data_IF_852986601408
#
_entry.id   IF_852986601408
#
_cell.length_a   1.000
_cell.length_b   1.000
_cell.length_c   1.000
_cell.angle_alpha   90.00
_cell.angle_beta   90.00
_cell.angle_gamma   90.00
#
_symmetry.space_group_name_H-M   'P 1'
#
loop_
_entity.id
_entity.type
_entity.pdbx_description
1 polymer ?
#
# COMPACT_ATOMS: atom_id res chain seq x y z
N UNK A 1 -4.12 12.60 2.22
CA UNK A 1 -3.21 13.11 2.68
C UNK A 1 -3.40 13.70 3.80
N UNK A 2 -4.21 14.65 4.50
CA UNK A 2 -4.52 15.59 5.32
C UNK A 2 -4.81 14.34 6.55
N UNK A 3 -5.91 13.73 5.85
CA UNK A 3 -6.77 13.02 6.94
C UNK A 3 -5.63 12.02 7.65
N UNK A 4 -5.16 11.64 7.17
CA UNK A 4 -4.04 10.20 7.74
C UNK A 4 -3.52 11.22 9.03
N UNK A 5 -2.58 12.18 8.23
CA UNK A 5 -1.63 13.01 9.41
C UNK A 5 -2.45 13.97 10.49
N UNK A 6 -3.66 14.26 10.02
CA UNK A 6 -4.34 14.38 11.47
C UNK A 6 -4.68 13.54 12.52
N UNK A 7 -5.17 12.61 11.95
CA UNK A 7 -5.46 11.34 12.41
C UNK A 7 -3.83 10.78 13.64
N UNK A 8 -3.17 10.87 13.25
CA UNK A 8 -1.67 10.31 13.56
C UNK A 8 -1.54 11.63 14.35
N UNK A 9 -1.22 12.60 14.09
CA UNK A 9 -0.83 13.31 15.56
C UNK A 9 -2.11 13.66 16.33
N UNK A 10 -3.40 13.39 16.14
CA UNK A 10 -4.30 13.06 17.50
C UNK A 10 -3.72 11.94 18.15
N UNK A 11 -3.64 10.90 17.80
CA UNK A 11 -3.04 9.41 18.29
C UNK A 11 -2.39 9.98 19.20
N UNK A 12 -1.05 10.17 18.75
CA UNK A 12 0.13 10.81 19.09
C UNK A 12 0.01 11.85 20.36
N UNK A 13 -0.75 12.30 20.30
CA UNK A 13 -1.16 13.68 21.56
C UNK A 13 -1.83 12.73 22.78
N UNK A 14 -2.94 12.08 22.69
CA UNK A 14 -3.70 11.15 23.33
C UNK A 14 -3.36 9.73 23.50
N UNK A 15 -2.40 9.44 22.94
CA UNK A 15 -1.61 8.22 23.70
C UNK A 15 -1.60 8.03 24.90
N UNK A 16 -1.57 7.11 25.61
CA UNK A 16 -1.63 7.22 27.62
C UNK A 16 -0.20 6.94 27.51
N UNK A 17 1.19 7.09 28.86
CA UNK A 17 2.60 7.41 28.89
C UNK A 17 2.97 6.05 28.80
N UNK A 18 2.17 5.13 29.13
CA UNK A 18 2.39 3.36 29.31
C UNK A 18 1.89 2.97 28.18
N UNK A 19 1.22 3.51 27.34
CA UNK A 19 0.97 2.84 25.86
C UNK A 19 1.83 2.70 24.41
N UNK A 20 1.59 1.63 24.27
CA UNK A 20 2.13 1.59 22.57
C UNK A 20 1.11 1.62 21.58
N UNK A 21 1.51 2.23 20.34
CA UNK A 21 0.28 2.36 19.36
C UNK A 21 1.11 1.83 18.19
N UNK A 22 0.10 1.14 16.92
CA UNK A 22 0.95 1.48 15.58
C UNK A 22 -0.56 1.68 14.88
N UNK A 23 0.40 2.77 13.92
CA UNK A 23 -0.30 3.11 12.64
C UNK A 23 -0.30 2.36 11.41
N UNK A 24 -0.97 2.39 10.30
CA UNK A 24 -0.74 1.30 9.36
C UNK A 24 -1.42 2.02 8.15
N UNK A 25 -0.56 2.71 7.16
CA UNK A 25 -1.17 3.55 6.21
C UNK A 25 -1.75 2.61 4.72
N UNK A 26 -2.89 2.74 4.30
CA UNK A 26 -2.99 2.47 3.13
C UNK A 26 -2.46 3.28 1.59
N UNK A 27 -1.60 2.24 1.66
CA UNK A 27 -0.88 3.60 0.00
C UNK A 27 -1.26 3.00 -1.25
N UNK A 28 -0.62 3.12 -2.09
CA UNK A 28 -1.19 2.52 -3.65
C UNK A 28 0.65 1.90 -4.24
N UNK A 29 0.01 1.16 -5.13
CA UNK A 29 1.56 0.36 -5.85
C UNK A 29 1.79 1.49 -6.75
N UNK A 30 1.33 2.19 -7.23
CA UNK A 30 1.86 3.79 -7.51
C UNK A 30 2.78 4.42 -7.49
N UNK A 31 3.08 4.29 -5.92
CA UNK A 31 4.13 5.07 -5.48
C UNK A 31 5.80 4.31 -5.84
N UNK A 32 5.58 3.58 -6.37
CA UNK A 32 6.77 2.41 -6.48
C UNK A 32 6.72 1.94 -8.24
N UNK A 33 5.60 2.59 -8.60
CA UNK A 33 5.44 2.11 -10.32
C UNK A 33 4.88 3.19 -10.88
N UNK A 34 5.76 4.45 -10.79
CA UNK A 34 5.22 5.70 -11.86
C UNK A 34 4.51 5.52 -12.87
N UNK A 35 3.37 6.13 -13.37
CA UNK A 35 2.81 6.40 -14.10
C UNK A 35 2.30 7.80 -14.64
N UNK A 36 1.98 8.05 -16.12
CA UNK A 36 1.39 9.41 -16.56
C UNK A 36 0.05 9.40 -16.01
N UNK A 37 -0.59 8.88 -15.26
CA UNK A 37 -2.28 9.03 -15.24
C UNK A 37 -2.18 8.92 -13.91
N UNK A 38 -3.44 9.45 -13.62
CA UNK A 38 -3.72 9.86 -12.05
C UNK A 38 -2.31 10.61 -11.65
N UNK A 39 -1.97 11.68 -11.69
CA UNK A 39 -1.17 12.43 -11.08
C UNK A 39 -1.27 12.57 -9.61
N UNK A 40 -2.71 13.33 -9.80
CA UNK A 40 -2.76 13.96 -8.10
C UNK A 40 -3.18 12.78 -7.19
N UNK A 41 -3.30 11.52 -7.72
CA UNK A 41 -3.56 10.61 -6.60
C UNK A 41 -1.96 10.10 -6.54
N UNK A 42 -1.09 9.77 -7.12
CA UNK A 42 -0.19 9.38 -7.27
C UNK A 42 0.64 10.14 -6.36
N UNK A 43 0.85 11.70 -6.31
CA UNK A 43 1.48 12.85 -5.80
C UNK A 43 0.94 12.00 -4.26
N UNK A 44 -0.33 12.43 -3.94
CA UNK A 44 -1.21 12.49 -2.52
C UNK A 44 -0.83 10.98 -1.87
N UNK A 45 -0.38 9.80 -2.46
CA UNK A 45 0.22 8.51 -2.04
C UNK A 45 1.35 8.32 -2.05
N UNK A 46 2.42 8.97 -2.88
CA UNK A 46 3.71 9.16 -2.45
C UNK A 46 3.91 10.05 -1.04
N UNK A 47 3.23 11.10 -1.32
CA UNK A 47 3.33 12.15 0.08
C UNK A 47 2.91 11.21 1.42
N UNK A 48 1.69 10.42 1.45
CA UNK A 48 1.60 9.88 2.35
C UNK A 48 2.41 8.65 3.20
N UNK A 49 3.44 7.72 1.86
CA UNK A 49 4.14 7.11 1.86
C UNK A 49 5.53 7.53 2.72
N UNK A 50 5.91 8.91 2.23
CA UNK A 50 6.76 10.22 3.08
C UNK A 50 6.61 10.22 4.50
N UNK A 51 5.12 10.30 4.66
CA UNK A 51 4.83 11.05 6.12
C UNK A 51 4.92 9.57 6.77
N UNK A 52 4.54 8.12 6.31
CA UNK A 52 4.99 6.88 7.09
C UNK A 52 6.13 6.62 7.59
N UNK A 53 6.64 6.95 6.82
CA UNK A 53 8.45 7.07 7.10
C UNK A 53 9.01 7.80 8.20
N UNK A 54 8.73 9.61 8.04
CA UNK A 54 9.31 10.29 8.59
C UNK A 54 8.13 10.08 9.67
N UNK A 55 6.89 9.73 10.15
CA UNK A 55 6.18 9.84 11.59
C UNK A 55 6.94 8.46 11.77
N UNK A 56 7.43 7.48 11.39
CA UNK A 56 8.13 6.23 12.03
C UNK A 56 9.22 6.72 12.85
N UNK A 57 9.76 7.74 12.58
CA UNK A 57 10.84 7.98 12.87
C UNK A 57 10.58 9.05 14.21
N UNK A 58 9.79 9.72 13.96
CA UNK A 58 9.22 10.78 14.83
C UNK A 58 8.00 10.59 15.99
N UNK A 59 7.80 9.45 15.63
CA UNK A 59 6.84 8.78 16.92
C UNK A 59 7.30 7.85 18.10
N UNK A 60 8.87 6.71 17.41
CA UNK A 60 9.45 5.98 18.25
C UNK A 60 9.44 6.69 19.17
N UNK A 61 9.86 5.73 20.43
CA UNK A 61 9.57 4.02 20.31
C UNK A 61 8.37 4.21 20.51
N UNK A 62 7.48 5.30 20.87
CA UNK A 62 5.71 4.87 21.47
C UNK A 62 4.82 4.47 20.26
N UNK A 63 5.32 4.90 19.11
CA UNK A 63 4.45 4.39 17.76
C UNK A 63 5.27 3.80 16.73
N UNK A 64 4.82 2.47 16.45
CA UNK A 64 5.37 2.08 15.15
C UNK A 64 4.11 2.55 14.08
N UNK A 65 4.93 3.03 12.80
CA UNK A 65 4.13 3.50 11.69
C UNK A 65 4.45 2.71 10.44
N UNK A 66 3.46 2.03 9.93
CA UNK A 66 3.88 1.08 8.32
C UNK A 66 2.87 1.36 7.72
N UNK A 67 3.56 0.67 6.14
CA UNK A 67 2.23 0.70 5.50
C UNK A 67 1.27 -0.73 5.05
N UNK A 68 0.79 -0.43 3.95
CA UNK A 68 0.11 -1.38 3.02
C UNK A 68 0.40 -1.09 1.63
N UNK A 69 0.56 -1.64 0.62
CA UNK A 69 0.91 -1.14 -0.62
C UNK A 69 -0.07 -2.19 -1.46
N UNK A 70 -1.68 -1.97 -1.68
CA UNK A 70 -2.64 -2.99 -2.24
C UNK A 70 -2.64 -2.53 -3.92
N UNK A 71 -2.33 -3.62 -4.77
CA UNK A 71 -3.01 -3.34 -6.15
C UNK A 71 -4.74 -3.22 -6.26
N UNK A 72 -4.92 -4.22 -7.39
CA UNK A 72 -6.23 -4.27 -7.69
C UNK A 72 -7.01 -5.13 -6.75
N UNK A 73 -8.07 -4.93 -5.24
CA UNK A 73 -8.44 -5.45 -4.30
C UNK A 73 -10.22 -5.59 -5.11
N UNK A 74 -10.61 -4.47 -5.14
CA UNK A 74 -11.73 -4.28 -5.53
C UNK A 74 -12.18 -3.32 -6.83
N UNK A 75 -13.41 -3.57 -7.35
CA UNK A 75 -13.80 -2.43 -8.52
C UNK A 75 -14.02 -1.33 -7.56
N UNK A 76 -13.71 -0.06 -8.50
CA UNK A 76 -14.12 0.89 -7.97
C UNK A 76 -15.47 1.57 -8.80
N UNK A 77 -16.59 1.94 -8.12
CA UNK A 77 -18.02 2.17 -9.04
C UNK A 77 -18.14 2.32 -9.83
N UNK A 78 -17.06 3.00 -10.84
CA UNK A 78 -17.18 3.52 -11.79
C UNK A 78 -16.31 2.48 -13.26
N UNK A 79 -15.68 1.04 -12.40
CA UNK A 79 -15.36 0.41 -13.51
C UNK A 79 -16.15 -0.57 -13.37
N UNK A 80 -16.32 -0.97 -15.04
CA UNK A 80 -16.84 -2.41 -15.53
C UNK A 80 -16.03 -3.51 -14.62
N UNK A 81 -16.53 -4.76 -14.98
CA UNK A 81 -16.19 -5.98 -14.19
C UNK A 81 -14.75 -6.09 -15.43
N UNK A 82 -15.00 -6.07 -16.74
CA UNK A 82 -14.00 -6.34 -17.61
C UNK A 82 -12.97 -5.49 -17.34
N UNK A 83 -13.66 -4.59 -17.36
CA UNK A 83 -12.02 -3.52 -17.06
C UNK A 83 -11.18 -3.66 -15.61
N UNK A 84 -12.23 -4.39 -14.49
CA UNK A 84 -11.49 -4.65 -13.67
C UNK A 84 -10.71 -5.77 -14.16
N UNK A 85 -10.65 -7.16 -14.55
CA UNK A 85 -10.12 -8.35 -15.02
C UNK A 85 -8.60 -7.89 -15.99
N UNK A 86 -9.38 -7.05 -16.70
CA UNK A 86 -8.28 -6.52 -17.68
C UNK A 86 -6.82 -6.14 -16.59
N UNK A 87 -7.38 -5.11 -15.79
CA UNK A 87 -6.73 -4.59 -14.95
C UNK A 87 -5.86 -6.00 -14.02
N UNK A 88 -5.70 -6.86 -13.27
CA UNK A 88 -5.68 -7.83 -12.62
C UNK A 88 -4.83 -8.79 -13.57
N UNK A 89 -5.07 -9.42 -14.76
CA UNK A 89 -4.85 -10.09 -15.72
C UNK A 89 -3.59 -9.30 -16.28
N UNK A 90 -3.41 -8.00 -16.25
CA UNK A 90 -1.94 -7.73 -16.71
C UNK A 90 -0.93 -7.90 -15.53
N UNK A 91 -1.01 -7.76 -14.25
CA UNK A 91 0.01 -7.82 -13.56
C UNK A 91 0.18 -9.40 -13.55
N UNK A 92 1.96 -9.81 -13.39
CA UNK A 92 2.78 -10.99 -13.31
C UNK A 92 1.54 -12.13 -12.80
N UNK A 93 1.50 -11.72 -11.81
CA UNK A 93 0.35 -12.92 -11.17
C UNK A 93 -0.73 -13.02 -11.41
N UNK A 94 -1.30 -12.74 -12.83
CA UNK A 94 -2.47 -12.64 -13.41
C UNK A 94 -3.99 -12.78 -12.49
N UNK A 95 -3.86 -12.08 -11.19
CA UNK A 95 -4.45 -12.47 -10.15
C UNK A 95 -4.95 -11.07 -9.17
N UNK A 96 -6.60 -10.80 -8.92
CA UNK A 96 -6.88 -10.18 -7.92
C UNK A 96 -6.35 -10.47 -6.66
N UNK A 97 -6.15 -9.34 -6.35
CA UNK A 97 -5.55 -9.47 -4.69
C UNK A 97 -7.04 -9.42 -3.90
N UNK A 98 -6.86 -10.69 -2.90
CA UNK A 98 -7.97 -11.13 -1.39
C UNK A 98 -8.37 -9.39 -0.80
N UNK A 99 -9.16 -8.98 -0.30
CA UNK A 99 -9.25 -8.94 1.01
C UNK A 99 -9.28 -9.55 2.21
N UNK A 100 -8.59 -10.57 2.09
CA UNK A 100 -8.75 -11.38 3.33
C UNK A 100 -6.50 -11.71 3.20
N UNK A 101 -5.68 -11.17 1.90
CA UNK A 101 -4.48 -10.95 2.34
C UNK A 101 -3.71 -9.43 2.81
N UNK A 102 -4.51 -8.53 2.49
CA UNK A 102 -4.95 -7.13 2.62
C UNK A 102 -5.07 -6.99 4.57
N UNK A 103 -5.92 -8.10 4.81
CA UNK A 103 -6.03 -8.30 6.41
C UNK A 103 -5.00 -8.95 7.30
N UNK A 104 -4.31 -10.30 6.48
CA UNK A 104 -3.17 -10.83 6.84
C UNK A 104 -2.22 -10.34 7.09
N UNK A 105 -1.62 -9.16 6.08
CA UNK A 105 -0.76 -7.96 6.21
C UNK A 105 -0.95 -7.13 7.36
N UNK A 106 -1.61 -6.47 7.65
CA UNK A 106 -2.25 -6.03 9.14
C UNK A 106 -2.17 -6.93 9.72
N UNK A 107 -2.19 -8.04 10.42
CA UNK A 107 -2.25 -8.43 11.28
C UNK A 107 -0.78 -8.79 11.51
N UNK A 108 -0.49 -8.77 10.46
CA UNK A 108 1.14 -9.38 10.80
C UNK A 108 2.25 -7.93 11.02
N UNK A 109 2.06 -6.90 10.77
CA UNK A 109 2.24 -5.55 10.68
C UNK A 109 2.04 -5.49 12.45
N UNK A 110 0.83 -5.44 12.85
CA UNK A 110 0.43 -5.67 14.06
C UNK A 110 0.82 -6.25 15.69
N UNK A 111 1.43 -7.51 14.77
CA UNK A 111 2.01 -8.70 15.42
C UNK A 111 3.59 -8.51 15.89
N UNK A 112 4.28 -7.62 14.76
CA UNK A 112 5.55 -7.51 14.75
C UNK A 112 6.01 -6.20 15.32
N UNK A 113 6.75 -6.55 16.77
CA UNK A 113 7.15 -5.35 17.62
C UNK A 113 7.94 -4.40 17.10
N UNK A 114 9.18 -4.88 16.28
CA UNK A 114 10.26 -4.96 15.45
C UNK A 114 10.25 -3.95 14.10
N UNK A 115 8.79 -3.95 13.88
CA UNK A 115 8.41 -3.28 12.45
C UNK A 115 8.32 -2.12 12.33
N UNK A 116 8.40 -0.99 11.90
CA UNK A 116 8.59 0.17 11.74
C UNK A 116 8.95 1.07 10.25
N UNK A 117 8.42 1.79 9.78
CA UNK A 117 9.07 2.87 8.58
C UNK A 117 8.82 1.89 7.70
N UNK A 118 7.85 0.61 7.37
CA UNK A 118 8.09 -0.24 6.59
C UNK A 118 6.68 -0.31 5.64
N UNK A 119 7.21 -0.74 4.37
CA UNK A 119 5.94 -0.75 3.68
C UNK A 119 5.63 -2.10 3.24
N UNK A 120 4.45 -2.89 2.79
CA UNK A 120 4.05 -4.81 2.52
C UNK A 120 3.29 -3.96 1.14
N UNK A 121 3.62 -4.65 0.16
CA UNK A 121 3.16 -4.27 -1.08
C UNK A 121 2.84 -6.33 -1.66
N UNK A 122 0.91 -6.02 -1.92
CA UNK A 122 0.15 -7.01 -1.83
C UNK A 122 -0.21 -6.44 -3.33
N UNK A 123 -0.13 -6.43 -4.42
CA UNK A 123 -0.45 -6.24 -5.69
C UNK A 123 -0.37 -7.14 -7.13
N UNK A 124 -0.66 -8.29 -6.70
CA UNK A 124 -0.18 -9.37 -7.71
C UNK A 124 1.35 -9.17 -8.45
N UNK A 125 2.27 -8.17 -7.98
CA UNK A 125 3.50 -7.93 -9.04
C UNK A 125 3.56 -6.55 -9.99
N UNK A 126 2.21 -5.90 -9.59
CA UNK A 126 1.63 -4.59 -10.64
C UNK A 126 2.70 -3.68 -10.11
N UNK A 127 3.77 -3.71 -9.44
CA UNK A 127 4.64 -2.74 -9.23
C UNK A 127 5.90 -2.69 -9.34
N UNK A 128 6.25 -4.09 -10.33
CA UNK A 128 7.28 -4.30 -11.16
C UNK A 128 7.11 -4.00 -12.46
N UNK A 129 5.63 -3.61 -13.02
CA UNK A 129 5.67 -3.27 -14.33
C UNK A 129 4.00 -4.37 -14.89
N UNK A 130 3.95 -4.06 -16.16
CA UNK A 130 2.70 -4.76 -17.19
C UNK A 130 3.45 -5.97 -17.26
N UNK A 131 3.57 -7.01 -16.96
CA UNK A 131 3.30 -8.35 -17.89
C UNK A 131 3.95 -8.07 -19.49
N UNK A 132 5.46 -7.96 -19.80
CA UNK A 132 5.54 -7.77 -21.40
C UNK A 132 5.99 -9.44 -21.84
N UNK A 133 5.55 -10.09 -20.87
CA UNK A 133 5.71 -11.83 -21.37
C UNK A 133 4.61 -11.31 -22.98
N UNK A 134 5.32 -11.88 -23.97
CA UNK A 134 4.08 -11.98 -25.58
C UNK A 134 3.15 -13.00 -24.83
N UNK A 135 2.16 -13.01 -25.27
CA UNK A 135 1.30 -14.32 -25.25
C UNK A 135 1.27 -15.45 -26.02
N UNK A 136 2.60 -15.30 -26.73
CA UNK A 136 2.90 -16.29 -27.66
C UNK A 136 4.97 -16.30 -27.79
N UNK A 137 5.40 -17.33 -26.99
CA UNK A 137 6.45 -17.46 -26.93
C UNK A 137 7.59 -17.21 -25.59
N UNK A 138 7.85 -18.45 -25.52
CA UNK A 138 9.45 -18.00 -23.89
C UNK A 138 9.74 -16.96 -24.26
N UNK A 139 10.65 -16.75 -23.00
CA UNK A 139 11.51 -15.90 -22.47
C UNK A 139 12.62 -15.24 -23.85
N UNK A 140 12.79 -14.91 -24.62
CA UNK A 140 13.35 -14.20 -25.42
C UNK A 140 15.01 -13.23 -24.12
N UNK A 141 16.11 -13.91 -24.59
CA UNK A 141 17.02 -13.33 -23.69
C UNK A 141 17.21 -12.25 -24.84
#
# INVERSE_FOLDING_TARGET
>A
LRAPFVLSQVMAQNLPRAASGSIVNIIDQRVENLTPHFMSYTISKSALWTITQTLAQALAPAIRVNAISPGPVLPSPRQSKDAFAQQYSAAPLERAVDTAEICAAAKFILAAPSLTGQMITIDSGQHLGLSQAPKSGGPSE
#
